data_IF_741811622471
#
_entry.id   IF_741811622471
#
_cell.length_a   1.000
_cell.length_b   1.000
_cell.length_c   1.000
_cell.angle_alpha   90.00
_cell.angle_beta   90.00
_cell.angle_gamma   90.00
#
_symmetry.space_group_name_H-M   'P 1'
#
loop_
_entity.id
_entity.type
_entity.pdbx_description
1 polymer ?
2 branched ?
3 branched ?
4 non-polymer ?
5 water ?
#
# COMPACT_ATOMS: atom_id res chain seq x y z
N UNK A 1 13.73 23.24 -10.01
CA UNK A 1 14.37 22.77 -11.27
C UNK A 1 14.25 21.25 -11.38
N UNK A 2 14.38 20.71 -12.58
CA UNK A 2 14.36 19.26 -12.75
C UNK A 2 15.77 18.82 -12.38
N UNK A 3 15.91 18.24 -11.21
CA UNK A 3 17.24 17.85 -10.77
C UNK A 3 17.80 16.63 -11.44
N UNK A 4 16.95 15.63 -11.56
CA UNK A 4 17.37 14.33 -12.13
C UNK A 4 16.15 13.66 -12.68
N UNK A 5 16.34 12.96 -13.78
CA UNK A 5 15.28 12.22 -14.39
C UNK A 5 15.87 10.85 -14.77
N UNK A 6 15.34 9.80 -14.20
CA UNK A 6 15.87 8.49 -14.52
C UNK A 6 15.21 7.46 -13.63
N UNK A 7 15.81 6.26 -13.59
CA UNK A 7 15.30 5.17 -12.78
C UNK A 7 15.90 5.29 -11.40
N UNK A 8 15.17 4.81 -10.41
CA UNK A 8 15.68 4.80 -9.03
C UNK A 8 16.70 3.63 -8.97
N UNK A 9 17.97 3.95 -8.71
CA UNK A 9 19.00 2.92 -8.65
C UNK A 9 18.85 2.16 -7.33
N UNK A 10 18.67 2.89 -6.23
CA UNK A 10 18.41 2.28 -4.94
C UNK A 10 17.62 3.25 -4.09
N UNK A 11 16.95 2.75 -3.05
CA UNK A 11 16.25 3.68 -2.17
C UNK A 11 16.76 3.28 -0.78
N UNK A 12 16.61 4.16 0.18
CA UNK A 12 17.08 3.89 1.51
C UNK A 12 16.27 4.61 2.52
N UNK A 13 15.91 3.88 3.57
CA UNK A 13 15.15 4.47 4.69
C UNK A 13 16.26 4.86 5.68
N UNK A 14 16.22 6.13 6.08
CA UNK A 14 17.26 6.67 6.97
C UNK A 14 16.87 6.65 8.44
N UNK A 15 17.86 6.69 9.34
CA UNK A 15 17.55 6.63 10.77
C UNK A 15 16.69 7.78 11.26
N UNK A 16 16.76 8.91 10.59
CA UNK A 16 15.94 10.02 11.03
C UNK A 16 14.57 10.01 10.33
N UNK A 17 14.19 8.85 9.80
CA UNK A 17 12.92 8.69 9.09
C UNK A 17 12.79 9.41 7.75
N UNK A 18 13.88 9.95 7.23
CA UNK A 18 13.80 10.54 5.89
C UNK A 18 14.02 9.36 4.91
N UNK A 19 13.91 9.63 3.62
CA UNK A 19 14.04 8.57 2.63
C UNK A 19 14.88 9.08 1.46
N UNK A 20 15.87 8.31 1.09
CA UNK A 20 16.77 8.68 0.04
C UNK A 20 16.59 7.86 -1.20
N UNK A 21 16.68 8.51 -2.34
CA UNK A 21 16.68 7.77 -3.58
C UNK A 21 17.91 8.19 -4.39
N UNK A 22 18.43 7.29 -5.20
CA UNK A 22 19.54 7.60 -6.06
C UNK A 22 19.04 7.53 -7.49
N UNK A 23 19.08 8.69 -8.17
CA UNK A 23 18.63 8.81 -9.55
C UNK A 23 19.69 9.55 -10.40
N UNK A 24 20.05 8.99 -11.58
CA UNK A 24 21.05 9.58 -12.48
C UNK A 24 22.35 9.87 -11.78
N UNK A 25 22.74 8.93 -10.91
CA UNK A 25 24.00 9.03 -10.20
C UNK A 25 24.04 9.99 -9.04
N UNK A 26 22.93 10.61 -8.66
CA UNK A 26 22.95 11.56 -7.54
C UNK A 26 21.93 11.14 -6.47
N UNK A 27 22.22 11.46 -5.21
CA UNK A 27 21.34 11.10 -4.10
C UNK A 27 20.47 12.26 -3.69
N UNK A 28 19.19 12.00 -3.46
CA UNK A 28 18.23 13.03 -3.03
C UNK A 28 17.44 12.43 -1.86
N UNK A 29 17.06 13.25 -0.88
CA UNK A 29 16.34 12.73 0.25
C UNK A 29 15.06 13.51 0.49
N UNK A 30 14.04 12.90 1.07
CA UNK A 30 12.84 13.65 1.35
C UNK A 30 12.35 13.28 2.71
N UNK A 31 11.69 14.25 3.36
CA UNK A 31 11.09 14.04 4.67
C UNK A 31 9.58 13.85 4.55
N UNK A 32 9.05 13.76 3.31
CA UNK A 32 7.61 13.57 3.15
C UNK A 32 7.34 12.06 3.23
N UNK A 33 6.77 11.61 4.34
CA UNK A 33 6.54 10.20 4.52
C UNK A 33 5.63 9.58 3.45
N UNK A 34 4.67 10.33 2.94
CA UNK A 34 3.74 9.82 1.91
C UNK A 34 4.47 9.43 0.63
N UNK A 35 5.65 9.98 0.43
CA UNK A 35 6.38 9.64 -0.77
C UNK A 35 7.02 8.29 -0.72
N UNK A 36 7.30 7.79 0.49
CA UNK A 36 8.01 6.51 0.60
C UNK A 36 7.40 5.36 -0.21
N UNK A 37 6.13 5.03 0.04
CA UNK A 37 5.56 3.92 -0.72
C UNK A 37 5.44 4.21 -2.24
N UNK A 38 5.24 5.49 -2.59
CA UNK A 38 5.12 5.88 -4.01
C UNK A 38 6.46 5.70 -4.72
N UNK A 39 7.55 6.08 -4.05
CA UNK A 39 8.88 5.93 -4.62
C UNK A 39 9.28 4.47 -4.72
N UNK A 40 9.00 3.68 -3.67
CA UNK A 40 9.34 2.29 -3.72
C UNK A 40 8.58 1.56 -4.86
N UNK A 41 7.33 1.94 -5.10
CA UNK A 41 6.56 1.35 -6.20
C UNK A 41 7.13 1.68 -7.56
N UNK A 42 7.55 2.94 -7.74
CA UNK A 42 8.18 3.39 -8.97
C UNK A 42 9.47 2.55 -9.15
N UNK A 43 10.22 2.38 -8.08
CA UNK A 43 11.44 1.60 -8.15
C UNK A 43 11.18 0.16 -8.58
N UNK A 44 10.16 -0.46 -7.99
CA UNK A 44 9.86 -1.85 -8.32
C UNK A 44 9.42 -2.04 -9.78
N UNK A 45 8.65 -1.10 -10.31
CA UNK A 45 8.18 -1.24 -11.70
C UNK A 45 9.16 -0.63 -12.72
N UNK A 46 10.25 -0.04 -12.23
CA UNK A 46 11.23 0.55 -13.11
C UNK A 46 10.73 1.78 -13.82
N UNK A 47 9.91 2.57 -13.15
CA UNK A 47 9.37 3.77 -13.75
C UNK A 47 10.39 4.90 -13.64
N UNK A 48 10.38 5.80 -14.61
CA UNK A 48 11.25 6.94 -14.58
C UNK A 48 10.61 7.98 -13.62
N UNK A 49 11.44 8.62 -12.79
CA UNK A 49 10.93 9.68 -11.91
C UNK A 49 11.75 10.92 -12.21
N UNK A 50 11.17 12.08 -11.93
CA UNK A 50 11.90 13.34 -12.08
C UNK A 50 11.88 13.99 -10.70
N UNK A 51 13.06 14.11 -10.09
CA UNK A 51 13.20 14.74 -8.78
C UNK A 51 13.22 16.22 -9.06
N UNK A 52 12.33 16.95 -8.40
CA UNK A 52 12.21 18.39 -8.61
C UNK A 52 12.52 19.14 -7.33
N UNK A 53 13.44 20.10 -7.41
CA UNK A 53 13.84 20.89 -6.26
C UNK A 53 14.61 22.11 -6.74
N UNK A 54 14.78 23.10 -5.87
CA UNK A 54 15.59 24.29 -6.20
C UNK A 54 17.05 23.99 -6.02
N UNK A 55 17.35 22.95 -5.24
CA UNK A 55 18.71 22.54 -4.97
C UNK A 55 18.88 21.16 -5.58
N UNK A 56 19.74 21.04 -6.59
CA UNK A 56 19.88 19.80 -7.29
C UNK A 56 21.19 19.05 -7.16
N UNK A 57 22.12 19.56 -6.37
CA UNK A 57 23.37 18.84 -6.23
C UNK A 57 23.13 17.57 -5.41
N UNK A 58 23.96 16.55 -5.61
CA UNK A 58 23.82 15.31 -4.87
C UNK A 58 23.78 15.61 -3.39
N UNK A 59 22.88 14.92 -2.68
CA UNK A 59 22.72 15.12 -1.26
C UNK A 59 21.62 16.09 -0.86
N UNK A 60 20.96 16.70 -1.85
CA UNK A 60 19.91 17.69 -1.59
C UNK A 60 18.53 17.09 -1.24
N UNK A 61 17.73 17.91 -0.58
CA UNK A 61 16.39 17.51 -0.21
C UNK A 61 15.43 17.86 -1.36
N UNK A 62 14.28 17.19 -1.39
CA UNK A 62 13.24 17.47 -2.40
C UNK A 62 11.89 17.12 -1.78
N UNK A 63 10.83 17.66 -2.38
CA UNK A 63 9.49 17.31 -1.92
C UNK A 63 8.54 17.23 -3.09
N UNK A 64 9.07 17.22 -4.31
CA UNK A 64 8.25 17.21 -5.52
C UNK A 64 8.88 16.21 -6.45
N UNK A 65 8.05 15.36 -7.05
CA UNK A 65 8.59 14.33 -7.95
C UNK A 65 7.51 13.89 -8.92
N UNK A 66 7.90 13.77 -10.19
CA UNK A 66 6.95 13.32 -11.20
C UNK A 66 7.24 11.85 -11.46
N UNK A 67 6.18 11.09 -11.67
CA UNK A 67 6.27 9.67 -11.97
C UNK A 67 5.87 9.56 -13.46
N UNK A 68 6.83 9.13 -14.27
CA UNK A 68 6.70 9.00 -15.73
C UNK A 68 6.67 10.39 -16.40
N UNK B 1 -19.27 16.78 -13.57
CA UNK B 1 -19.19 16.26 -14.95
C UNK B 1 -17.98 15.34 -15.10
N UNK B 2 -17.99 14.54 -16.16
CA UNK B 2 -16.90 13.64 -16.50
C UNK B 2 -15.90 14.51 -17.26
N UNK B 3 -14.76 14.84 -16.65
CA UNK B 3 -13.79 15.71 -17.28
C UNK B 3 -12.80 15.05 -18.23
N UNK B 4 -12.45 13.80 -17.94
CA UNK B 4 -11.47 13.12 -18.75
C UNK B 4 -11.58 11.65 -18.40
N UNK B 5 -11.27 10.78 -19.35
CA UNK B 5 -11.33 9.37 -19.12
C UNK B 5 -10.20 8.73 -19.89
N UNK B 6 -9.35 7.98 -19.22
CA UNK B 6 -8.25 7.34 -19.91
C UNK B 6 -7.21 6.87 -18.89
N UNK B 7 -6.03 6.49 -19.36
CA UNK B 7 -4.96 6.05 -18.46
C UNK B 7 -4.28 7.30 -17.94
N UNK B 8 -3.63 7.15 -16.80
CA UNK B 8 -2.89 8.24 -16.23
C UNK B 8 -1.54 8.29 -17.02
N UNK B 9 -1.27 9.43 -17.65
CA UNK B 9 -0.04 9.59 -18.45
C UNK B 9 1.13 9.82 -17.48
N UNK B 10 0.95 10.71 -16.50
CA UNK B 10 1.98 10.85 -15.48
C UNK B 10 1.29 11.33 -14.22
N UNK B 11 1.96 11.19 -13.07
CA UNK B 11 1.41 11.72 -11.83
C UNK B 11 2.53 12.52 -11.21
N UNK B 12 2.20 13.39 -10.27
CA UNK B 12 3.21 14.20 -9.64
C UNK B 12 2.83 14.54 -8.23
N UNK B 13 3.79 14.36 -7.32
CA UNK B 13 3.58 14.71 -5.93
C UNK B 13 4.07 16.14 -5.85
N UNK B 14 3.21 17.05 -5.40
CA UNK B 14 3.56 18.47 -5.31
C UNK B 14 4.06 18.86 -3.93
N UNK B 15 4.81 19.95 -3.90
CA UNK B 15 5.43 20.45 -2.67
C UNK B 15 4.41 20.79 -1.61
N UNK B 16 3.20 21.16 -1.98
CA UNK B 16 2.20 21.48 -0.99
C UNK B 16 1.41 20.26 -0.59
N UNK B 17 1.94 19.10 -0.92
CA UNK B 17 1.30 17.82 -0.62
C UNK B 17 0.05 17.48 -1.46
N UNK B 18 -0.27 18.27 -2.48
CA UNK B 18 -1.36 17.90 -3.35
C UNK B 18 -0.80 16.88 -4.35
N UNK B 19 -1.64 16.39 -5.26
CA UNK B 19 -1.16 15.33 -6.17
C UNK B 19 -1.82 15.60 -7.51
N UNK B 20 -1.01 15.65 -8.55
CA UNK B 20 -1.51 15.92 -9.90
C UNK B 20 -1.44 14.66 -10.77
N UNK B 21 -2.41 14.49 -11.67
CA UNK B 21 -2.38 13.39 -12.63
C UNK B 21 -2.75 13.98 -13.97
N UNK B 22 -2.18 13.43 -15.03
CA UNK B 22 -2.50 13.91 -16.37
C UNK B 22 -3.29 12.80 -17.06
N UNK B 23 -4.50 13.14 -17.50
CA UNK B 23 -5.39 12.17 -18.15
C UNK B 23 -5.97 12.86 -19.38
N UNK B 24 -5.87 12.20 -20.53
CA UNK B 24 -6.40 12.74 -21.81
C UNK B 24 -5.80 14.10 -22.13
N UNK B 25 -4.52 14.25 -21.85
CA UNK B 25 -3.84 15.50 -22.16
C UNK B 25 -4.14 16.67 -21.27
N UNK B 26 -4.88 16.47 -20.19
CA UNK B 26 -5.20 17.56 -19.28
C UNK B 26 -4.72 17.19 -17.89
N UNK B 27 -4.20 18.17 -17.14
CA UNK B 27 -3.75 17.92 -15.77
C UNK B 27 -4.84 18.27 -14.77
N UNK B 28 -4.91 17.50 -13.69
CA UNK B 28 -5.89 17.72 -12.63
C UNK B 28 -5.16 17.46 -11.33
N UNK B 29 -5.55 18.17 -10.26
CA UNK B 29 -4.89 17.95 -9.00
C UNK B 29 -5.91 17.71 -7.90
N UNK B 30 -5.50 17.01 -6.84
CA UNK B 30 -6.41 16.79 -5.74
C UNK B 30 -5.66 16.99 -4.44
N UNK B 31 -6.39 17.45 -3.43
CA UNK B 31 -5.77 17.64 -2.13
C UNK B 31 -6.17 16.50 -1.21
N UNK B 32 -6.81 15.47 -1.75
CA UNK B 32 -7.22 14.36 -0.87
C UNK B 32 -6.09 13.35 -0.71
N UNK B 33 -5.48 13.33 0.48
CA UNK B 33 -4.35 12.43 0.74
C UNK B 33 -4.62 10.96 0.37
N UNK B 34 -5.81 10.47 0.67
CA UNK B 34 -6.19 9.06 0.43
C UNK B 34 -6.12 8.70 -1.05
N UNK B 35 -6.37 9.69 -1.92
CA UNK B 35 -6.33 9.41 -3.36
C UNK B 35 -4.93 9.15 -3.88
N UNK B 36 -3.89 9.57 -3.16
CA UNK B 36 -2.54 9.37 -3.68
C UNK B 36 -2.19 7.92 -4.00
N UNK B 37 -2.31 7.01 -3.01
CA UNK B 37 -1.96 5.63 -3.34
C UNK B 37 -2.93 5.00 -4.35
N UNK B 38 -4.20 5.43 -4.32
CA UNK B 38 -5.15 4.87 -5.27
C UNK B 38 -4.81 5.30 -6.71
N UNK B 39 -4.54 6.61 -6.91
CA UNK B 39 -4.20 7.11 -8.24
C UNK B 39 -2.89 6.51 -8.72
N UNK B 40 -1.88 6.44 -7.85
CA UNK B 40 -0.63 5.83 -8.28
C UNK B 40 -0.79 4.36 -8.66
N UNK B 41 -1.55 3.61 -7.90
CA UNK B 41 -1.75 2.19 -8.23
C UNK B 41 -2.46 2.08 -9.57
N UNK B 42 -3.41 2.98 -9.80
CA UNK B 42 -4.16 2.97 -11.09
C UNK B 42 -3.15 3.23 -12.21
N UNK B 43 -2.25 4.18 -11.99
CA UNK B 43 -1.25 4.52 -13.01
C UNK B 43 -0.31 3.35 -13.29
N UNK B 44 0.15 2.69 -12.22
CA UNK B 44 1.07 1.57 -12.35
C UNK B 44 0.50 0.36 -13.07
N UNK B 45 -0.80 0.15 -12.93
CA UNK B 45 -1.44 -1.02 -13.56
C UNK B 45 -2.19 -0.71 -14.83
N UNK B 46 -2.17 0.55 -15.27
CA UNK B 46 -2.86 0.90 -16.50
C UNK B 46 -4.39 0.93 -16.41
N UNK B 47 -4.95 1.15 -15.21
CA UNK B 47 -6.41 1.25 -15.07
C UNK B 47 -6.92 2.49 -15.79
N UNK B 48 -8.14 2.43 -16.29
CA UNK B 48 -8.75 3.60 -16.90
C UNK B 48 -9.38 4.41 -15.75
N UNK B 49 -9.14 5.71 -15.67
CA UNK B 49 -9.74 6.49 -14.63
C UNK B 49 -10.63 7.57 -15.25
N UNK B 50 -11.67 7.95 -14.54
CA UNK B 50 -12.52 9.01 -15.04
C UNK B 50 -12.43 10.08 -13.98
N UNK B 51 -11.95 11.25 -14.36
CA UNK B 51 -11.81 12.37 -13.42
C UNK B 51 -13.16 13.11 -13.45
N UNK B 52 -13.77 13.28 -12.29
CA UNK B 52 -15.08 13.92 -12.19
C UNK B 52 -14.96 15.22 -11.36
N UNK B 53 -15.47 16.31 -11.92
CA UNK B 53 -15.39 17.62 -11.27
C UNK B 53 -16.33 18.56 -12.00
N UNK B 54 -16.65 19.69 -11.37
CA UNK B 54 -17.48 20.69 -12.06
C UNK B 54 -16.55 21.52 -12.96
N UNK B 55 -15.26 21.53 -12.64
CA UNK B 55 -14.28 22.29 -13.44
C UNK B 55 -13.39 21.30 -14.19
N UNK B 56 -13.51 21.28 -15.51
CA UNK B 56 -12.78 20.33 -16.33
C UNK B 56 -11.60 20.82 -17.13
N UNK B 57 -11.28 22.10 -17.07
CA UNK B 57 -10.14 22.59 -17.85
C UNK B 57 -8.80 22.10 -17.20
N UNK B 58 -7.77 21.94 -18.01
CA UNK B 58 -6.50 21.52 -17.49
C UNK B 58 -6.08 22.44 -16.35
N UNK B 59 -5.51 21.86 -15.30
CA UNK B 59 -5.11 22.61 -14.12
C UNK B 59 -6.18 22.67 -13.02
N UNK B 60 -7.36 22.10 -13.26
CA UNK B 60 -8.45 22.13 -12.27
C UNK B 60 -8.35 21.10 -11.14
N UNK B 61 -9.02 21.39 -10.03
CA UNK B 61 -8.99 20.45 -8.92
C UNK B 61 -10.12 19.43 -9.05
N UNK B 62 -9.97 18.31 -8.33
CA UNK B 62 -10.98 17.28 -8.29
C UNK B 62 -10.87 16.54 -6.97
N UNK B 63 -11.93 15.81 -6.65
CA UNK B 63 -11.96 15.02 -5.46
C UNK B 63 -12.80 13.79 -5.73
N UNK B 64 -13.16 13.56 -6.99
CA UNK B 64 -13.99 12.42 -7.32
C UNK B 64 -13.40 11.74 -8.52
N UNK B 65 -13.32 10.41 -8.46
CA UNK B 65 -12.72 9.66 -9.56
C UNK B 65 -13.22 8.24 -9.56
N UNK B 66 -13.42 7.73 -10.75
CA UNK B 66 -13.87 6.36 -10.94
C UNK B 66 -12.71 5.55 -11.50
N UNK B 67 -12.58 4.31 -11.02
CA UNK B 67 -11.51 3.44 -11.44
C UNK B 67 -12.12 2.26 -12.14
N UNK B 68 -11.76 2.07 -13.39
CA UNK B 68 -12.26 0.94 -14.17
C UNK B 68 -11.19 -0.02 -14.63
N UNK C 1 -26.59 -9.68 5.81
CA UNK C 1 -26.87 -10.61 4.66
C UNK C 1 -25.74 -10.49 3.64
N UNK C 2 -25.58 -11.53 2.80
CA UNK C 2 -24.59 -11.48 1.72
C UNK C 2 -25.26 -10.71 0.57
N UNK C 3 -24.91 -9.45 0.41
CA UNK C 3 -25.55 -8.63 -0.61
C UNK C 3 -25.20 -8.94 -2.05
N UNK C 4 -23.90 -9.16 -2.27
CA UNK C 4 -23.39 -9.39 -3.62
C UNK C 4 -22.05 -10.13 -3.44
N UNK C 5 -21.74 -11.02 -4.37
CA UNK C 5 -20.50 -11.76 -4.31
C UNK C 5 -20.00 -11.80 -5.74
N UNK C 6 -18.83 -11.25 -5.97
CA UNK C 6 -18.33 -11.25 -7.34
C UNK C 6 -17.09 -10.40 -7.44
N UNK C 7 -16.66 -10.08 -8.65
CA UNK C 7 -15.48 -9.24 -8.85
C UNK C 7 -15.98 -7.81 -8.78
N UNK C 8 -15.08 -6.88 -8.52
CA UNK C 8 -15.49 -5.48 -8.50
C UNK C 8 -15.47 -5.00 -9.95
N UNK C 9 -16.58 -4.47 -10.46
CA UNK C 9 -16.63 -4.00 -11.84
C UNK C 9 -16.00 -2.62 -11.90
N UNK C 10 -16.26 -1.78 -10.90
CA UNK C 10 -15.62 -0.46 -10.85
C UNK C 10 -15.62 0.04 -9.42
N UNK C 11 -14.74 0.97 -9.10
CA UNK C 11 -14.75 1.51 -7.76
C UNK C 11 -14.72 3.03 -7.99
N UNK C 12 -15.15 3.81 -7.03
CA UNK C 12 -15.18 5.24 -7.23
C UNK C 12 -14.94 5.89 -5.90
N UNK C 13 -14.11 6.93 -5.91
CA UNK C 13 -13.79 7.68 -4.71
C UNK C 13 -14.74 8.89 -4.80
N UNK C 14 -15.54 9.07 -3.76
CA UNK C 14 -16.54 10.12 -3.74
C UNK C 14 -16.10 11.41 -3.05
N UNK C 15 -16.76 12.51 -3.41
CA UNK C 15 -16.40 13.79 -2.88
C UNK C 15 -16.46 13.89 -1.37
N UNK C 16 -17.31 13.09 -0.73
CA UNK C 16 -17.40 13.10 0.75
C UNK C 16 -16.44 12.10 1.38
N UNK C 17 -15.47 11.62 0.59
CA UNK C 17 -14.48 10.65 1.00
C UNK C 17 -15.01 9.24 1.25
N UNK C 18 -16.24 8.93 0.82
CA UNK C 18 -16.75 7.57 0.95
C UNK C 18 -16.22 6.86 -0.31
N UNK C 19 -16.43 5.55 -0.41
CA UNK C 19 -15.88 4.82 -1.55
C UNK C 19 -16.96 3.85 -2.04
N UNK C 20 -17.18 3.81 -3.33
CA UNK C 20 -18.25 2.98 -3.90
C UNK C 20 -17.64 1.87 -4.73
N UNK C 21 -18.24 0.69 -4.66
CA UNK C 21 -17.81 -0.41 -5.52
C UNK C 21 -19.10 -0.95 -6.15
N UNK C 22 -18.98 -1.42 -7.38
CA UNK C 22 -20.10 -2.03 -8.07
C UNK C 22 -19.78 -3.53 -8.16
N UNK C 23 -20.63 -4.36 -7.58
CA UNK C 23 -20.41 -5.81 -7.56
C UNK C 23 -21.78 -6.44 -7.94
N UNK C 24 -21.76 -7.39 -8.89
CA UNK C 24 -22.97 -8.07 -9.38
C UNK C 24 -24.04 -7.13 -9.87
N UNK C 25 -23.62 -6.05 -10.53
CA UNK C 25 -24.60 -5.13 -11.04
C UNK C 25 -25.14 -4.16 -10.02
N UNK C 26 -24.72 -4.21 -8.76
CA UNK C 26 -25.25 -3.24 -7.80
C UNK C 26 -24.15 -2.38 -7.18
N UNK C 27 -24.47 -1.16 -6.78
CA UNK C 27 -23.45 -0.29 -6.21
C UNK C 27 -23.59 -0.29 -4.71
N UNK C 28 -22.47 -0.27 -4.00
CA UNK C 28 -22.46 -0.22 -2.54
C UNK C 28 -21.38 0.78 -2.12
N UNK C 29 -21.60 1.50 -1.04
CA UNK C 29 -20.59 2.47 -0.63
C UNK C 29 -20.21 2.23 0.83
N UNK C 30 -19.03 2.67 1.23
CA UNK C 30 -18.60 2.50 2.60
C UNK C 30 -17.86 3.77 3.05
N UNK C 31 -17.97 4.10 4.34
CA UNK C 31 -17.26 5.27 4.87
C UNK C 31 -16.01 4.83 5.61
N UNK C 32 -15.63 3.55 5.51
CA UNK C 32 -14.46 3.09 6.23
C UNK C 32 -13.22 3.28 5.37
N UNK C 33 -12.43 4.28 5.73
CA UNK C 33 -11.21 4.62 5.00
C UNK C 33 -10.30 3.42 4.74
N UNK C 34 -10.16 2.54 5.75
CA UNK C 34 -9.27 1.38 5.66
C UNK C 34 -9.62 0.46 4.51
N UNK C 35 -10.88 0.44 4.11
CA UNK C 35 -11.34 -0.42 3.05
C UNK C 35 -10.90 0.01 1.67
N UNK C 36 -10.56 1.28 1.52
CA UNK C 36 -10.18 1.76 0.20
C UNK C 36 -9.05 0.99 -0.47
N UNK C 37 -7.88 0.90 0.18
CA UNK C 37 -6.80 0.17 -0.46
C UNK C 37 -7.12 -1.31 -0.56
N UNK C 38 -7.83 -1.86 0.42
CA UNK C 38 -8.16 -3.29 0.33
C UNK C 38 -9.08 -3.57 -0.87
N UNK C 39 -10.09 -2.73 -1.07
CA UNK C 39 -11.03 -2.93 -2.18
C UNK C 39 -10.36 -2.66 -3.53
N UNK C 40 -9.50 -1.66 -3.62
CA UNK C 40 -8.83 -1.42 -4.89
C UNK C 40 -7.92 -2.61 -5.24
N UNK C 41 -7.22 -3.15 -4.23
CA UNK C 41 -6.32 -4.30 -4.48
C UNK C 41 -7.13 -5.48 -4.99
N UNK C 42 -8.25 -5.72 -4.34
CA UNK C 42 -9.13 -6.80 -4.75
C UNK C 42 -9.57 -6.57 -6.21
N UNK C 43 -9.91 -5.33 -6.53
CA UNK C 43 -10.36 -5.02 -7.91
C UNK C 43 -9.24 -5.27 -8.95
N UNK C 44 -8.04 -4.81 -8.63
CA UNK C 44 -6.89 -4.98 -9.53
C UNK C 44 -6.51 -6.46 -9.76
N UNK C 45 -6.74 -7.30 -8.75
CA UNK C 45 -6.36 -8.71 -8.84
C UNK C 45 -7.47 -9.65 -9.19
N UNK C 46 -8.69 -9.13 -9.37
CA UNK C 46 -9.81 -9.98 -9.71
C UNK C 46 -10.26 -10.84 -8.55
N UNK C 47 -9.98 -10.44 -7.32
CA UNK C 47 -10.46 -11.22 -6.16
C UNK C 47 -11.98 -11.18 -6.12
N UNK C 48 -12.60 -12.25 -5.61
CA UNK C 48 -14.03 -12.30 -5.43
C UNK C 48 -14.33 -11.67 -4.06
N UNK C 49 -15.22 -10.69 -4.01
CA UNK C 49 -15.55 -10.07 -2.74
C UNK C 49 -17.03 -10.32 -2.45
N UNK C 50 -17.37 -10.40 -1.17
CA UNK C 50 -18.76 -10.54 -0.74
C UNK C 50 -19.06 -9.33 0.13
N UNK C 51 -19.97 -8.49 -0.33
CA UNK C 51 -20.40 -7.28 0.38
C UNK C 51 -21.45 -7.77 1.40
N UNK C 52 -21.20 -7.51 2.69
CA UNK C 52 -22.08 -7.92 3.78
C UNK C 52 -22.70 -6.67 4.41
N UNK C 53 -24.04 -6.67 4.49
CA UNK C 53 -24.79 -5.56 5.03
C UNK C 53 -26.25 -6.01 5.28
N UNK C 54 -26.98 -5.31 6.15
CA UNK C 54 -28.39 -5.69 6.37
C UNK C 54 -29.23 -5.07 5.27
N UNK C 55 -28.67 -4.11 4.54
CA UNK C 55 -29.39 -3.45 3.46
C UNK C 55 -28.63 -3.79 2.20
N UNK C 56 -29.27 -4.51 1.28
CA UNK C 56 -28.59 -4.96 0.09
C UNK C 56 -29.02 -4.37 -1.21
N UNK C 57 -30.03 -3.50 -1.22
CA UNK C 57 -30.44 -2.93 -2.51
C UNK C 57 -29.32 -2.01 -3.04
N UNK C 58 -29.28 -1.79 -4.37
CA UNK C 58 -28.24 -0.94 -4.96
C UNK C 58 -28.30 0.44 -4.30
N UNK C 59 -27.12 0.98 -4.00
CA UNK C 59 -26.98 2.28 -3.34
C UNK C 59 -26.84 2.22 -1.84
N UNK C 60 -26.81 1.02 -1.26
CA UNK C 60 -26.72 0.84 0.19
C UNK C 60 -25.30 0.94 0.72
N UNK C 61 -25.18 1.25 2.01
CA UNK C 61 -23.87 1.33 2.62
C UNK C 61 -23.46 -0.03 3.18
N UNK C 62 -22.16 -0.20 3.43
CA UNK C 62 -21.70 -1.45 4.05
C UNK C 62 -20.40 -1.13 4.79
N UNK C 63 -20.02 -2.00 5.71
CA UNK C 63 -18.77 -1.82 6.42
C UNK C 63 -18.18 -3.20 6.63
N UNK C 64 -18.71 -4.21 5.95
CA UNK C 64 -18.21 -5.56 6.18
C UNK C 64 -18.04 -6.23 4.83
N UNK C 65 -16.91 -6.91 4.64
CA UNK C 65 -16.64 -7.54 3.36
C UNK C 65 -15.66 -8.68 3.46
N UNK C 66 -16.01 -9.77 2.78
CA UNK C 66 -15.14 -10.94 2.75
C UNK C 66 -14.38 -10.96 1.42
N UNK C 67 -13.09 -11.29 1.52
CA UNK C 67 -12.20 -11.35 0.35
C UNK C 67 -11.79 -12.79 0.14
N UNK C 68 -12.09 -13.32 -1.05
CA UNK C 68 -11.73 -14.67 -1.43
C UNK C 68 -10.86 -14.75 -2.67
N UNK D 1 1.92 -19.58 21.31
CA UNK D 1 1.98 -20.84 20.53
C UNK D 1 1.70 -20.56 19.06
N UNK D 2 2.10 -21.49 18.20
CA UNK D 2 1.81 -21.38 16.77
C UNK D 2 0.42 -22.00 16.62
N UNK D 3 -0.60 -21.15 16.52
CA UNK D 3 -1.98 -21.60 16.39
C UNK D 3 -2.36 -22.21 15.06
N UNK D 4 -1.80 -21.70 13.97
CA UNK D 4 -2.15 -22.24 12.66
C UNK D 4 -1.06 -21.80 11.71
N UNK D 5 -0.79 -22.64 10.71
CA UNK D 5 0.21 -22.31 9.74
C UNK D 5 -0.39 -22.78 8.42
N UNK D 6 -0.52 -21.89 7.45
CA UNK D 6 -1.10 -22.33 6.19
C UNK D 6 -1.43 -21.13 5.36
N UNK D 7 -2.11 -21.35 4.26
CA UNK D 7 -2.51 -20.23 3.40
C UNK D 7 -3.76 -19.57 3.98
N UNK D 8 -3.97 -18.31 3.63
CA UNK D 8 -5.17 -17.62 4.05
C UNK D 8 -6.33 -18.05 3.10
N UNK D 9 -7.33 -18.75 3.63
CA UNK D 9 -8.49 -19.21 2.82
C UNK D 9 -9.36 -18.00 2.44
N UNK D 10 -9.72 -17.15 3.41
CA UNK D 10 -10.42 -15.91 3.12
C UNK D 10 -10.03 -14.92 4.20
N UNK D 11 -10.25 -13.64 3.91
CA UNK D 11 -9.98 -12.61 4.90
C UNK D 11 -11.29 -11.82 4.93
N UNK D 12 -11.54 -11.12 6.04
CA UNK D 12 -12.77 -10.39 6.15
C UNK D 12 -12.62 -9.16 7.03
N UNK D 13 -13.11 -8.05 6.50
CA UNK D 13 -13.08 -6.81 7.24
C UNK D 13 -14.43 -6.81 7.99
N UNK D 14 -14.36 -6.64 9.32
CA UNK D 14 -15.52 -6.69 10.17
C UNK D 14 -16.07 -5.29 10.47
N UNK D 15 -17.33 -5.22 10.87
CA UNK D 15 -17.95 -3.95 11.15
C UNK D 15 -17.30 -3.17 12.27
N UNK D 16 -16.65 -3.86 13.21
CA UNK D 16 -15.97 -3.14 14.29
C UNK D 16 -14.55 -2.76 13.91
N UNK D 17 -14.24 -2.85 12.62
CA UNK D 17 -12.93 -2.53 12.06
C UNK D 17 -11.83 -3.53 12.37
N UNK D 18 -12.19 -4.70 12.93
CA UNK D 18 -11.17 -5.72 13.16
C UNK D 18 -11.06 -6.48 11.83
N UNK D 19 -10.13 -7.43 11.75
CA UNK D 19 -9.90 -8.14 10.52
C UNK D 19 -9.70 -9.62 10.82
N UNK D 20 -10.46 -10.45 10.13
CA UNK D 20 -10.44 -11.89 10.33
C UNK D 20 -9.77 -12.62 9.17
N UNK D 21 -8.98 -13.63 9.50
CA UNK D 21 -8.39 -14.44 8.45
C UNK D 21 -8.72 -15.87 8.83
N UNK D 22 -8.94 -16.70 7.82
CA UNK D 22 -9.21 -18.11 8.09
C UNK D 22 -7.96 -18.86 7.62
N UNK D 23 -7.28 -19.51 8.54
CA UNK D 23 -6.06 -20.27 8.22
C UNK D 23 -6.21 -21.67 8.84
N UNK D 24 -5.86 -22.69 8.06
CA UNK D 24 -5.94 -24.11 8.51
C UNK D 24 -7.29 -24.48 9.08
N UNK D 25 -8.36 -23.94 8.49
CA UNK D 25 -9.71 -24.25 8.94
C UNK D 25 -10.21 -23.47 10.16
N UNK D 26 -9.33 -22.66 10.74
CA UNK D 26 -9.73 -21.86 11.90
C UNK D 26 -9.72 -20.33 11.60
N UNK D 27 -10.61 -19.58 12.23
CA UNK D 27 -10.69 -18.15 12.01
C UNK D 27 -10.04 -17.43 13.17
N UNK D 28 -9.34 -16.35 12.89
CA UNK D 28 -8.69 -15.55 13.95
C UNK D 28 -8.87 -14.09 13.55
N UNK D 29 -8.87 -13.20 14.52
CA UNK D 29 -9.08 -11.82 14.19
C UNK D 29 -8.04 -10.98 14.87
N UNK D 30 -7.77 -9.81 14.30
CA UNK D 30 -6.81 -8.92 14.88
C UNK D 30 -7.35 -7.54 14.81
N UNK D 31 -6.99 -6.72 15.79
CA UNK D 31 -7.46 -5.35 15.84
C UNK D 31 -6.32 -4.44 15.46
N UNK D 32 -5.20 -5.00 15.02
CA UNK D 32 -4.07 -4.15 14.64
C UNK D 32 -4.37 -3.73 13.21
N UNK D 33 -4.69 -2.45 13.01
CA UNK D 33 -5.03 -1.97 11.68
C UNK D 33 -3.94 -2.16 10.61
N UNK D 34 -2.68 -2.04 11.02
CA UNK D 34 -1.53 -2.14 10.10
C UNK D 34 -1.38 -3.48 9.48
N UNK D 35 -1.88 -4.52 10.14
CA UNK D 35 -1.79 -5.87 9.61
C UNK D 35 -2.79 -6.08 8.47
N UNK D 36 -3.77 -5.20 8.32
CA UNK D 36 -4.76 -5.45 7.24
C UNK D 36 -4.12 -5.54 5.89
N UNK D 37 -3.37 -4.50 5.47
CA UNK D 37 -2.76 -4.64 4.14
C UNK D 37 -1.70 -5.73 4.06
N UNK D 38 -0.98 -5.98 5.14
CA UNK D 38 0.05 -7.04 5.13
C UNK D 38 -0.58 -8.43 4.98
N UNK D 39 -1.71 -8.64 5.66
CA UNK D 39 -2.38 -9.94 5.55
C UNK D 39 -3.03 -10.11 4.16
N UNK D 40 -3.63 -9.04 3.63
CA UNK D 40 -4.24 -9.15 2.31
C UNK D 40 -3.17 -9.43 1.24
N UNK D 41 -1.99 -8.82 1.38
CA UNK D 41 -0.89 -9.03 0.44
C UNK D 41 -0.40 -10.49 0.48
N UNK D 42 -0.39 -11.07 1.67
CA UNK D 42 0.02 -12.47 1.82
C UNK D 42 -1.03 -13.32 1.15
N UNK D 43 -2.29 -12.97 1.37
CA UNK D 43 -3.37 -13.76 0.78
C UNK D 43 -3.30 -13.76 -0.76
N UNK D 44 -3.09 -12.59 -1.32
CA UNK D 44 -3.00 -12.42 -2.78
C UNK D 44 -1.85 -13.21 -3.40
N UNK D 45 -0.71 -13.22 -2.74
CA UNK D 45 0.44 -13.91 -3.31
C UNK D 45 0.49 -15.38 -2.92
N UNK D 46 -0.48 -15.83 -2.10
CA UNK D 46 -0.50 -17.22 -1.67
C UNK D 46 0.64 -17.63 -0.74
N UNK D 47 1.06 -16.70 0.10
CA UNK D 47 2.12 -16.94 1.03
C UNK D 47 1.58 -17.59 2.30
N UNK D 48 2.43 -18.41 2.91
CA UNK D 48 2.06 -19.08 4.14
C UNK D 48 2.20 -18.12 5.32
N UNK D 49 1.23 -18.14 6.23
CA UNK D 49 1.31 -17.32 7.41
C UNK D 49 1.21 -18.22 8.64
N UNK D 50 1.81 -17.81 9.74
CA UNK D 50 1.72 -18.55 10.98
C UNK D 50 1.08 -17.57 11.95
N UNK D 51 -0.11 -17.92 12.44
CA UNK D 51 -0.85 -17.10 13.39
C UNK D 51 -0.31 -17.51 14.75
N UNK D 52 0.21 -16.54 15.47
CA UNK D 52 0.79 -16.74 16.80
C UNK D 52 -0.04 -16.04 17.88
N UNK D 53 -0.45 -16.81 18.87
CA UNK D 53 -1.26 -16.28 19.99
C UNK D 53 -1.25 -17.28 21.16
N UNK D 54 -1.71 -16.82 22.33
CA UNK D 54 -1.79 -17.67 23.52
C UNK D 54 -3.06 -18.52 23.47
N UNK D 55 -4.07 -18.03 22.76
CA UNK D 55 -5.30 -18.77 22.61
C UNK D 55 -5.41 -19.14 21.15
N UNK D 56 -5.53 -20.44 20.87
CA UNK D 56 -5.58 -20.91 19.50
C UNK D 56 -6.90 -21.44 19.01
N UNK D 57 -7.97 -21.37 19.81
CA UNK D 57 -9.26 -21.88 19.33
C UNK D 57 -9.85 -20.91 18.31
N UNK D 58 -10.62 -21.45 17.36
CA UNK D 58 -11.24 -20.65 16.34
C UNK D 58 -12.03 -19.50 16.97
N UNK D 59 -11.96 -18.35 16.34
CA UNK D 59 -12.65 -17.17 16.85
C UNK D 59 -11.77 -16.32 17.76
N UNK D 60 -10.53 -16.74 18.02
CA UNK D 60 -9.60 -15.99 18.91
C UNK D 60 -8.91 -14.82 18.25
N UNK D 61 -8.37 -13.92 19.07
CA UNK D 61 -7.67 -12.77 18.58
C UNK D 61 -6.19 -13.08 18.53
N UNK D 62 -5.44 -12.38 17.68
CA UNK D 62 -4.00 -12.56 17.58
C UNK D 62 -3.42 -11.20 17.23
N UNK D 63 -2.14 -10.99 17.54
CA UNK D 63 -1.47 -9.75 17.21
C UNK D 63 -0.05 -10.04 16.75
N UNK D 64 0.25 -11.31 16.50
CA UNK D 64 1.57 -11.69 16.04
C UNK D 64 1.42 -12.66 14.85
N UNK D 65 2.23 -12.47 13.81
CA UNK D 65 2.08 -13.34 12.64
C UNK D 65 3.35 -13.34 11.81
N UNK D 66 3.77 -14.52 11.41
CA UNK D 66 4.95 -14.65 10.59
C UNK D 66 4.53 -14.85 9.15
N UNK D 67 5.22 -14.19 8.23
CA UNK D 67 4.94 -14.29 6.79
C UNK D 67 6.10 -15.09 6.21
N UNK D 68 5.76 -16.25 5.66
CA UNK D 68 6.73 -17.22 5.13
C UNK D 68 7.53 -17.91 6.27
N UNK E 1 27.22 -0.13 10.16
CA UNK E 1 27.78 -1.17 9.28
C UNK E 1 26.66 -1.86 8.46
N UNK E 2 27.04 -2.54 7.39
CA UNK E 2 26.11 -3.30 6.61
C UNK E 2 26.07 -4.65 7.34
N UNK E 3 25.01 -4.92 8.08
CA UNK E 3 24.91 -6.17 8.83
C UNK E 3 24.57 -7.39 8.01
N UNK E 4 23.68 -7.21 7.04
CA UNK E 4 23.25 -8.32 6.20
C UNK E 4 22.76 -7.75 4.89
N UNK E 5 22.94 -8.50 3.82
CA UNK E 5 22.49 -8.07 2.53
C UNK E 5 21.93 -9.30 1.86
N UNK E 6 20.72 -9.22 1.37
CA UNK E 6 20.14 -10.38 0.70
C UNK E 6 18.63 -10.23 0.62
N UNK E 7 17.94 -11.30 0.28
CA UNK E 7 16.48 -11.23 0.22
C UNK E 7 15.95 -11.49 1.61
N UNK E 8 14.73 -11.07 1.88
CA UNK E 8 14.13 -11.33 3.19
C UNK E 8 13.58 -12.77 3.11
N UNK E 9 14.00 -13.63 4.04
CA UNK E 9 13.57 -15.05 4.09
C UNK E 9 12.17 -15.12 4.70
N UNK E 10 11.94 -14.39 5.79
CA UNK E 10 10.62 -14.30 6.40
C UNK E 10 10.54 -12.99 7.16
N UNK E 11 9.31 -12.59 7.50
CA UNK E 11 9.12 -11.38 8.26
C UNK E 11 8.05 -11.73 9.30
N UNK E 12 8.02 -10.95 10.37
CA UNK E 12 7.08 -11.24 11.42
C UNK E 12 6.64 -9.97 12.10
N UNK E 13 5.34 -9.87 12.29
CA UNK E 13 4.79 -8.70 12.97
C UNK E 13 4.73 -9.15 14.41
N UNK E 14 5.35 -8.39 15.30
CA UNK E 14 5.42 -8.77 16.69
C UNK E 14 4.30 -8.18 17.53
N UNK E 15 4.01 -8.83 18.65
CA UNK E 15 2.92 -8.38 19.51
C UNK E 15 3.14 -6.95 20.04
N UNK E 16 4.40 -6.57 20.24
CA UNK E 16 4.73 -5.22 20.69
C UNK E 16 4.78 -4.23 19.50
N UNK E 17 4.27 -4.65 18.34
CA UNK E 17 4.23 -3.82 17.14
C UNK E 17 5.57 -3.58 16.46
N UNK E 18 6.61 -4.29 16.85
CA UNK E 18 7.87 -4.11 16.13
C UNK E 18 7.77 -5.10 14.95
N UNK E 19 8.74 -5.07 14.06
CA UNK E 19 8.68 -5.91 12.88
C UNK E 19 10.03 -6.55 12.69
N UNK E 20 10.02 -7.86 12.53
CA UNK E 20 11.26 -8.61 12.37
C UNK E 20 11.41 -9.14 10.95
N UNK E 21 12.64 -9.11 10.46
CA UNK E 21 12.96 -9.69 9.15
C UNK E 21 14.20 -10.58 9.32
N UNK E 22 14.25 -11.65 8.55
CA UNK E 22 15.41 -12.52 8.61
C UNK E 22 16.12 -12.32 7.29
N UNK E 23 17.39 -11.90 7.35
CA UNK E 23 18.15 -11.69 6.12
C UNK E 23 19.52 -12.37 6.30
N UNK E 24 19.98 -13.09 5.28
CA UNK E 24 21.27 -13.80 5.35
C UNK E 24 21.34 -14.62 6.64
N UNK E 25 20.27 -15.34 6.97
CA UNK E 25 20.27 -16.16 8.18
C UNK E 25 20.26 -15.45 9.52
N UNK E 26 20.18 -14.13 9.55
CA UNK E 26 20.15 -13.43 10.84
C UNK E 26 18.85 -12.64 10.95
N UNK E 27 18.30 -12.54 12.16
CA UNK E 27 17.05 -11.82 12.39
C UNK E 27 17.32 -10.42 12.90
N UNK E 28 16.52 -9.45 12.43
CA UNK E 28 16.66 -8.07 12.88
C UNK E 28 15.27 -7.52 13.05
N UNK E 29 15.10 -6.58 13.95
CA UNK E 29 13.79 -6.02 14.18
C UNK E 29 13.86 -4.51 14.16
N UNK E 30 12.76 -3.87 13.79
CA UNK E 30 12.73 -2.45 13.80
C UNK E 30 11.45 -1.95 14.46
N UNK E 31 11.52 -0.78 15.10
CA UNK E 31 10.29 -0.25 15.71
C UNK E 31 9.73 0.87 14.82
N UNK E 32 10.30 1.08 13.62
CA UNK E 32 9.79 2.15 12.75
C UNK E 32 8.57 1.66 11.95
N UNK E 33 7.40 2.17 12.30
CA UNK E 33 6.15 1.79 11.63
C UNK E 33 6.19 1.91 10.10
N UNK E 34 6.81 2.99 9.61
CA UNK E 34 6.87 3.23 8.15
C UNK E 34 7.63 2.14 7.42
N UNK E 35 8.53 1.45 8.10
CA UNK E 35 9.29 0.39 7.44
C UNK E 35 8.50 -0.88 7.20
N UNK E 36 7.44 -1.09 7.93
CA UNK E 36 6.66 -2.31 7.81
C UNK E 36 6.17 -2.59 6.38
N UNK E 37 5.46 -1.64 5.75
CA UNK E 37 5.00 -1.95 4.40
C UNK E 37 6.16 -1.95 3.41
N UNK E 38 7.21 -1.18 3.65
CA UNK E 38 8.34 -1.16 2.71
C UNK E 38 9.06 -2.51 2.74
N UNK E 39 9.25 -3.03 3.95
CA UNK E 39 9.92 -4.32 4.13
C UNK E 39 9.07 -5.46 3.59
N UNK E 40 7.77 -5.46 3.91
CA UNK E 40 6.96 -6.55 3.40
C UNK E 40 6.91 -6.51 1.86
N UNK E 41 6.84 -5.31 1.27
CA UNK E 41 6.86 -5.21 -0.19
C UNK E 41 8.17 -5.75 -0.76
N UNK E 42 9.31 -5.43 -0.13
CA UNK E 42 10.62 -5.92 -0.59
C UNK E 42 10.58 -7.48 -0.51
N UNK E 43 10.01 -8.02 0.56
CA UNK E 43 9.90 -9.46 0.72
C UNK E 43 9.06 -10.11 -0.40
N UNK E 44 7.90 -9.54 -0.67
CA UNK E 44 7.01 -10.13 -1.69
C UNK E 44 7.57 -10.07 -3.08
N UNK E 45 8.41 -9.07 -3.37
CA UNK E 45 8.95 -8.93 -4.73
C UNK E 45 10.38 -9.41 -4.86
N UNK E 46 10.94 -9.92 -3.79
CA UNK E 46 12.31 -10.41 -3.87
C UNK E 46 13.37 -9.33 -4.02
N UNK E 47 13.12 -8.12 -3.51
CA UNK E 47 14.13 -7.08 -3.58
C UNK E 47 15.30 -7.48 -2.66
N UNK E 48 16.50 -7.02 -2.98
CA UNK E 48 17.64 -7.26 -2.14
C UNK E 48 17.69 -6.12 -1.13
N UNK E 49 17.76 -6.42 0.17
CA UNK E 49 17.83 -5.36 1.18
C UNK E 49 19.17 -5.44 1.93
N UNK E 50 19.66 -4.29 2.38
CA UNK E 50 20.88 -4.24 3.18
C UNK E 50 20.46 -3.67 4.50
N UNK E 51 20.57 -4.45 5.54
CA UNK E 51 20.21 -4.01 6.90
C UNK E 51 21.44 -3.26 7.43
N UNK E 52 21.26 -1.98 7.81
CA UNK E 52 22.34 -1.13 8.30
C UNK E 52 22.11 -0.80 9.79
N UNK E 53 23.14 -1.05 10.60
CA UNK E 53 22.99 -0.80 12.03
C UNK E 53 24.40 -0.88 12.61
N UNK E 54 24.58 -0.37 13.82
CA UNK E 54 25.87 -0.46 14.52
C UNK E 54 25.95 -1.84 15.22
N UNK E 55 24.79 -2.46 15.46
CA UNK E 55 24.78 -3.77 16.09
C UNK E 55 24.29 -4.82 15.10
N UNK E 56 25.18 -5.71 14.66
CA UNK E 56 24.83 -6.70 13.64
C UNK E 56 24.55 -8.13 14.01
N UNK E 57 24.69 -8.49 15.29
CA UNK E 57 24.40 -9.86 15.67
C UNK E 57 22.90 -10.14 15.52
N UNK E 58 22.53 -11.39 15.28
CA UNK E 58 21.13 -11.76 15.15
C UNK E 58 20.38 -11.30 16.39
N UNK E 59 19.17 -10.77 16.21
CA UNK E 59 18.35 -10.29 17.32
C UNK E 59 18.46 -8.79 17.57
N UNK E 60 19.33 -8.11 16.82
CA UNK E 60 19.54 -6.67 16.98
C UNK E 60 18.52 -5.79 16.27
N UNK E 61 18.42 -4.54 16.72
CA UNK E 61 17.47 -3.60 16.12
C UNK E 61 18.13 -2.83 15.00
N UNK E 62 17.32 -2.19 14.16
CA UNK E 62 17.85 -1.39 13.08
C UNK E 62 16.80 -0.35 12.74
N UNK E 63 17.23 0.68 12.03
CA UNK E 63 16.29 1.69 11.63
C UNK E 63 16.70 2.20 10.26
N UNK E 64 17.71 1.57 9.66
CA UNK E 64 18.20 2.01 8.34
C UNK E 64 18.29 0.81 7.42
N UNK E 65 17.84 0.95 6.18
CA UNK E 65 17.88 -0.17 5.24
C UNK E 65 17.88 0.34 3.80
N UNK E 66 18.72 -0.27 2.99
CA UNK E 66 18.80 0.11 1.59
C UNK E 66 18.05 -0.96 0.80
N UNK E 67 17.31 -0.51 -0.19
CA UNK E 67 16.53 -1.41 -1.04
C UNK E 67 17.08 -1.37 -2.46
N UNK E 68 17.50 -2.52 -2.98
CA UNK E 68 17.95 -2.60 -4.38
C UNK E 68 17.05 -3.54 -5.17
#
# INVERSE_FOLDING_TARGET
ADCAKGKIEFSKYNEDNTFTVKVSGREYWTNRWNLQPLLQSAQLTGMTVTIISNTCSSGSGFAEVQFN
ADCAKGKIEFSKYNEDNTFTVKVSGREYWTNRWNLQPLLQSAQLTGMTVTIISNTCSSGSGFAEVQFN
ADCAKGKIEFSKYNEDNTFTVKVSGREYWTNRWNLQPLLQSAQLTGMTVTIISNTCSSGSGFAEVQFN
ADCAKGKIEFSKYNEDNTFTVKVSGREYWTNRWNLQPLLQSAQLTGMTVTIISNTCSSGSGFAEVQFN
ADCAKGKIEFSKYNEDNTFTVKVSGREYWTNRWNLQPLLQSAQLTGMTVTIISNTCSSGSGFAEVQFN
#
